data_IF_151876218543
#
_entry.id   IF_151876218543
#
_cell.length_a   1.000
_cell.length_b   1.000
_cell.length_c   1.000
_cell.angle_alpha   90.00
_cell.angle_beta   90.00
_cell.angle_gamma   90.00
#
_symmetry.space_group_name_H-M   'P 1'
#
loop_
_entity.id
_entity.type
_entity.pdbx_description
1 polymer ?
#
# COMPACT_ATOMS: atom_id res chain seq x y z
N UNK A 1 -13.01 -3.39 18.61
CA UNK A 1 -11.79 -2.43 17.79
C UNK A 1 -12.57 -2.32 16.45
N UNK A 2 -12.95 -0.75 16.23
CA UNK A 2 -13.62 -0.52 14.91
C UNK A 2 -12.93 -0.42 13.85
N UNK A 3 -12.77 -0.72 12.61
CA UNK A 3 -11.60 -0.21 11.93
C UNK A 3 -12.13 0.86 11.43
N UNK A 4 -11.18 2.15 10.94
CA UNK A 4 -11.90 3.07 10.69
C UNK A 4 -10.95 3.56 9.07
N UNK A 5 -11.58 2.96 8.03
CA UNK A 5 -11.43 3.64 6.72
C UNK A 5 -10.54 5.43 6.43
N UNK A 6 -9.61 5.09 6.04
CA UNK A 6 -8.95 6.36 5.90
C UNK A 6 -8.62 6.74 4.34
N UNK A 7 -8.83 8.00 4.46
CA UNK A 7 -8.29 9.00 2.96
C UNK A 7 -6.79 8.68 2.98
N UNK A 8 -6.08 8.76 1.98
CA UNK A 8 -4.99 8.76 1.65
C UNK A 8 -4.53 9.38 0.11
N UNK A 9 -3.67 10.49 0.45
CA UNK A 9 -3.03 10.77 -0.69
C UNK A 9 -1.31 10.30 -0.65
N UNK A 10 -1.22 9.65 -1.98
CA UNK A 10 0.32 9.73 -2.00
C UNK A 10 0.87 10.23 -3.06
N UNK A 11 1.85 10.70 -3.13
CA UNK A 11 2.75 11.84 -4.71
C UNK A 11 4.20 10.77 -4.49
N UNK A 12 4.66 10.31 -5.60
CA UNK A 12 6.04 9.79 -6.05
C UNK A 12 6.44 10.87 -6.92
N UNK A 13 8.10 10.79 -7.13
CA UNK A 13 8.83 11.92 -8.02
C UNK A 13 10.26 12.01 -7.25
N UNK A 14 10.85 12.34 -8.08
CA UNK A 14 12.30 13.08 -7.93
C UNK A 14 12.18 14.52 -7.32
N UNK A 15 11.34 15.03 -7.67
CA UNK A 15 10.76 16.69 -7.43
C UNK A 15 10.55 16.32 -5.60
N UNK A 16 10.55 15.90 -4.76
CA UNK A 16 9.32 15.56 -3.44
C UNK A 16 10.47 15.96 -2.62
N UNK A 17 11.48 16.62 -2.55
CA UNK A 17 12.82 16.36 -1.63
C UNK A 17 12.24 17.59 -0.12
N UNK A 18 11.75 18.80 -1.17
CA UNK A 18 10.95 19.87 -0.47
C UNK A 18 9.92 19.27 0.50
N UNK A 19 9.06 18.78 -0.04
CA UNK A 19 7.82 18.19 0.48
C UNK A 19 8.27 17.58 2.01
N UNK A 20 9.02 16.25 1.71
CA UNK A 20 9.52 15.51 2.80
C UNK A 20 10.26 16.30 3.63
N UNK A 21 10.90 17.47 3.54
CA UNK A 21 11.67 18.25 4.52
C UNK A 21 10.52 19.11 5.39
N UNK A 22 9.53 19.24 4.61
CA UNK A 22 9.07 20.42 5.24
C UNK A 22 7.78 19.09 6.30
N UNK A 23 7.70 17.80 5.60
CA UNK A 23 6.97 16.89 5.86
C UNK A 23 7.24 16.86 8.03
N UNK A 24 8.76 16.31 7.91
CA UNK A 24 9.14 16.19 8.52
C UNK A 24 9.51 17.57 9.54
N UNK A 25 9.60 18.68 9.11
CA UNK A 25 9.83 19.73 9.81
C UNK A 25 9.02 20.40 10.89
N UNK A 26 7.44 20.06 10.25
CA UNK A 26 6.22 20.49 10.40
C UNK A 26 5.43 19.18 11.18
N UNK A 27 6.30 18.15 11.49
CA UNK A 27 5.12 16.91 12.01
C UNK A 27 5.73 16.64 13.29
N UNK A 28 5.15 15.94 14.01
CA UNK A 28 5.88 15.68 15.51
C UNK A 28 6.24 13.92 15.58
N UNK A 29 6.55 13.30 16.88
CA UNK A 29 6.48 12.06 16.62
C UNK A 29 7.37 11.29 16.03
N UNK A 30 8.32 11.96 15.35
CA UNK A 30 9.07 11.13 14.58
C UNK A 30 9.94 9.93 14.55
N UNK A 31 9.13 8.93 13.44
CA UNK A 31 9.69 7.83 13.89
C UNK A 31 10.62 7.19 12.29
N UNK A 32 11.55 6.40 12.69
CA UNK A 32 12.19 6.09 11.25
C UNK A 32 12.39 4.19 11.33
N UNK A 33 11.56 3.96 9.98
CA UNK A 33 11.36 2.58 9.79
C UNK A 33 11.88 2.29 8.23
N UNK A 34 12.57 0.96 8.63
CA UNK A 34 12.86 -0.17 7.38
C UNK A 34 12.02 -0.99 7.58
N UNK A 35 11.08 -1.56 5.95
CA UNK A 35 10.96 -3.09 6.28
C UNK A 35 10.99 -3.39 4.70
N UNK A 36 10.91 -4.38 4.69
CA UNK A 36 10.67 -5.13 3.45
C UNK A 36 9.16 -5.76 3.54
N UNK A 37 8.75 -5.68 2.18
CA UNK A 37 7.22 -6.17 2.01
C UNK A 37 7.23 -7.02 0.57
N UNK A 38 5.73 -7.75 0.66
CA UNK A 38 6.01 -8.42 -1.24
C UNK A 38 4.45 -8.28 -1.39
N UNK A 39 4.12 -7.21 -1.75
CA UNK A 39 2.78 -6.74 -2.58
C UNK A 39 2.88 -8.25 -3.69
N UNK A 40 1.36 -7.98 -3.53
CA UNK A 40 0.43 -9.25 -4.50
C UNK A 40 -0.60 -8.15 -5.60
N UNK A 41 0.57 -8.11 -7.00
CA UNK A 41 -0.31 -7.44 -7.84
C UNK A 41 -0.90 -7.40 -8.59
N UNK A 42 -1.80 -7.41 -8.99
CA UNK A 42 -3.24 -7.88 -10.20
C UNK A 42 -3.56 -6.77 -10.71
N UNK A 43 -4.60 -6.64 -11.89
CA UNK A 43 -4.99 -5.92 -12.85
C UNK A 43 -6.45 -5.19 -12.11
N UNK A 44 -6.99 -5.97 -10.72
CA UNK A 44 -7.31 -5.17 -9.91
C UNK A 44 -7.26 -4.03 -9.06
N UNK A 45 -8.01 -3.08 -9.61
CA UNK A 45 -7.40 -1.53 -9.06
C UNK A 45 -7.79 -1.29 -7.38
N UNK A 46 -8.74 -1.72 -7.34
CA UNK A 46 -9.68 -1.28 -6.08
C UNK A 46 -9.24 -2.07 -4.39
N UNK A 47 -7.57 -2.80 -4.97
CA UNK A 47 -7.10 -4.24 -3.54
C UNK A 47 -5.70 -3.43 -3.72
N UNK A 48 -5.16 -3.51 -2.38
CA UNK A 48 -4.05 -3.27 -1.67
C UNK A 48 -3.24 -4.51 -0.95
N UNK A 49 -2.93 -5.29 -1.86
CA UNK A 49 -2.71 -6.24 -1.21
C UNK A 49 -1.03 -6.79 -0.86
N UNK A 50 -0.58 -7.25 0.39
CA UNK A 50 0.63 -6.93 0.90
C UNK A 50 0.90 -8.11 1.81
N UNK A 51 2.19 -8.89 1.85
CA UNK A 51 2.82 -9.38 2.88
C UNK A 51 3.81 -8.73 3.54
N UNK A 52 3.65 -8.94 4.91
CA UNK A 52 4.82 -8.05 6.21
C UNK A 52 4.83 -9.02 7.02
N UNK A 53 6.11 -9.47 7.84
CA UNK A 53 6.44 -10.20 8.78
C UNK A 53 5.44 -11.09 9.30
N UNK A 54 5.17 -11.85 8.24
CA UNK A 54 4.22 -13.15 8.33
C UNK A 54 3.01 -13.15 8.26
N UNK A 55 2.52 -11.80 7.87
CA UNK A 55 1.33 -11.36 7.99
C UNK A 55 0.65 -11.09 6.19
N UNK A 56 -0.34 -11.63 5.91
CA UNK A 56 -0.89 -10.89 4.74
C UNK A 56 -2.23 -9.92 5.18
N UNK A 57 -2.20 -9.05 4.31
CA UNK A 57 -2.83 -7.96 4.91
C UNK A 57 -3.63 -6.99 3.66
N UNK A 58 -4.73 -7.02 3.65
CA UNK A 58 -5.81 -6.91 2.43
C UNK A 58 -6.53 -5.61 2.49
N UNK A 59 -6.13 -4.41 2.04
CA UNK A 59 -7.22 -3.46 1.95
C UNK A 59 -8.22 -2.90 0.23
N UNK A 60 -9.21 -2.72 0.90
CA UNK A 60 -9.71 -2.12 -0.22
C UNK A 60 -10.24 -0.76 -0.57
N UNK A 61 -9.81 -0.50 -1.46
CA UNK A 61 -11.01 1.09 -2.08
C UNK A 61 -12.50 1.35 -1.93
N UNK A 62 -12.87 2.14 -1.01
CA UNK A 62 -14.56 2.19 -0.40
C UNK A 62 -15.21 3.51 -1.58
N UNK A 63 -14.33 4.60 -1.91
CA UNK A 63 -14.61 5.69 -2.76
C UNK A 63 -13.81 6.61 -2.88
N UNK A 64 -13.44 7.25 -3.64
CA UNK A 64 -12.48 8.52 -3.85
C UNK A 64 -13.75 10.14 -3.38
N UNK A 65 -12.99 11.12 -3.18
CA UNK A 65 -13.73 11.89 -2.46
C UNK A 65 -12.96 13.09 -3.42
N UNK A 66 -12.65 13.97 -4.48
CA UNK A 66 -11.59 14.64 -5.31
C UNK A 66 -10.79 13.62 -5.70
N UNK A 67 -9.51 14.14 -5.13
CA UNK A 67 -8.21 12.95 -5.32
C UNK A 67 -7.90 11.98 -4.44
N UNK A 68 -8.17 12.18 -3.44
CA UNK A 68 -8.20 11.32 -1.71
C UNK A 68 -9.25 9.73 -2.37
N UNK A 69 -8.31 8.76 -2.19
CA UNK A 69 -8.62 7.18 -1.81
C UNK A 69 -8.73 6.88 -0.59
N UNK A 70 -9.81 5.93 -0.09
CA UNK A 70 -10.43 5.91 1.30
C UNK A 70 -10.10 4.99 0.81
N UNK A 71 -9.69 4.21 1.88
CA UNK A 71 -8.93 3.02 2.07
C UNK A 71 -9.79 2.33 3.28
N UNK A 72 -10.13 0.60 3.28
CA UNK A 72 -10.75 0.06 4.29
C UNK A 72 -9.58 -1.35 4.55
N UNK A 73 -9.09 -1.60 5.47
CA UNK A 73 -8.83 -3.12 6.03
C UNK A 73 -9.62 -3.41 6.08
N UNK A 74 -10.03 -4.88 5.04
CA UNK A 74 -10.91 -6.21 4.63
C UNK A 74 -10.23 -7.09 5.55
N UNK A 75 -9.02 -7.77 5.44
CA UNK A 75 -8.65 -8.86 5.92
C UNK A 75 -7.18 -9.25 6.23
N UNK A 76 -6.98 -9.66 7.77
CA UNK A 76 -5.65 -9.61 7.89
C UNK A 76 -5.43 -10.95 8.62
N UNK A 77 -4.73 -11.68 8.03
CA UNK A 77 -4.22 -13.17 8.59
C UNK A 77 -2.40 -13.33 8.76
N UNK A 78 -2.09 -14.11 9.56
CA UNK A 78 -0.79 -14.73 9.79
C UNK A 78 -0.42 -15.79 8.84
N UNK A 79 0.86 -15.83 8.88
CA UNK A 79 0.80 -17.21 8.27
C UNK A 79 1.54 -18.41 8.70
N UNK A 80 0.91 -19.86 8.94
CA UNK A 80 0.66 -20.38 7.68
C UNK A 80 -0.81 -20.08 7.57
N UNK A 81 -1.18 -20.11 6.38
CA UNK A 81 -2.95 -19.62 5.88
C UNK A 81 -3.35 -20.72 5.32
N UNK A 82 -4.80 -20.98 5.82
CA UNK A 82 -5.58 -22.31 4.87
C UNK A 82 -5.79 -21.76 3.71
N UNK A 83 -5.33 -23.02 3.05
CA UNK A 83 -5.33 -23.06 1.32
C UNK A 83 -6.84 -22.18 0.66
N UNK A 84 -7.69 -22.79 1.65
CA UNK A 84 -9.23 -22.18 1.40
C UNK A 84 -9.59 -20.13 1.37
N UNK A 85 -8.70 -19.98 2.39
CA UNK A 85 -8.94 -18.59 2.26
C UNK A 85 -8.35 -18.14 0.92
N UNK A 86 -7.45 -18.38 0.18
CA UNK A 86 -6.75 -17.96 -1.16
C UNK A 86 -8.45 -17.66 -1.82
N UNK A 87 -8.67 -19.25 -1.96
CA UNK A 87 -9.74 -19.13 -3.02
C UNK A 87 -11.17 -18.23 -2.82
N UNK A 88 -11.16 -17.86 -1.22
CA UNK A 88 -12.72 -17.48 -0.95
C UNK A 88 -12.02 -15.87 -0.29
N UNK A 89 -11.03 -15.50 0.10
CA UNK A 89 -10.80 -14.02 0.70
C UNK A 89 -10.04 -13.25 -0.39
N UNK A 90 -8.69 -13.97 -0.70
CA UNK A 90 -7.54 -13.24 -2.07
C UNK A 90 -7.90 -13.30 -3.66
N UNK A 91 -8.16 -14.44 -3.52
CA UNK A 91 -8.02 -14.45 -5.26
C UNK A 91 -9.62 -13.29 -5.74
N UNK A 92 -10.58 -13.41 -5.33
CA UNK A 92 -12.05 -12.88 -5.84
C UNK A 92 -11.49 -11.29 -5.33
N UNK A 93 -10.66 -10.74 -4.59
CA UNK A 93 -10.23 -9.44 -4.29
C UNK A 93 -9.32 -8.76 -5.04
N UNK A 94 -8.34 -10.60 -5.84
CA UNK A 94 -7.39 -9.98 -6.81
C UNK A 94 -8.48 -9.68 -8.35
N UNK A 95 -9.03 -10.33 -8.58
CA UNK A 95 -9.83 -10.45 -10.15
C UNK A 95 -9.05 -11.54 -10.76
N UNK A 96 -8.98 -12.72 -10.14
CA UNK A 96 -7.98 -13.79 -11.04
C UNK A 96 -8.77 -14.89 -10.48
N UNK A 97 -8.87 -15.60 -11.37
CA UNK A 97 -9.42 -17.36 -11.68
C UNK A 97 -8.41 -18.15 -11.68
N UNK A 98 -8.39 -18.85 -10.19
CA UNK A 98 -8.05 -19.90 -10.58
C UNK A 98 -8.48 -20.98 -10.09
N UNK A 99 -8.07 -22.16 -10.23
CA UNK A 99 -8.48 -23.53 -8.91
C UNK A 99 -7.86 -23.54 -8.02
N UNK A 100 -8.89 -23.91 -7.01
CA UNK A 100 -8.40 -24.18 -5.20
C UNK A 100 -7.18 -24.61 -5.49
N UNK A 101 -6.68 -24.26 -4.59
CA UNK A 101 -5.27 -24.66 -4.31
C UNK A 101 -5.72 -26.44 -3.23
N UNK A 102 -4.65 -27.21 -3.15
CA UNK A 102 -4.61 -28.39 -2.68
C UNK A 102 -5.14 -28.03 -0.75
N UNK A 103 -6.44 -28.47 -0.30
CA UNK A 103 -6.13 -28.40 0.99
C UNK A 103 -5.10 -28.71 2.10
N UNK A 104 -5.11 -27.43 2.54
CA UNK A 104 -3.95 -27.46 3.65
C UNK A 104 -3.59 -26.44 4.66
N UNK A 105 -2.43 -26.21 4.61
CA UNK A 105 -1.70 -25.06 5.14
C UNK A 105 -0.86 -24.71 4.51
N UNK A 106 -0.79 -23.02 3.87
CA UNK A 106 0.38 -22.52 2.72
C UNK A 106 1.15 -21.41 3.72
N UNK A 107 2.48 -22.38 4.08
CA UNK A 107 3.42 -20.94 4.51
C UNK A 107 3.58 -19.60 3.31
N UNK A 108 3.99 -18.69 3.75
CA UNK A 108 4.38 -17.37 3.10
C UNK A 108 5.17 -17.86 1.37
N UNK A 109 6.26 -18.56 1.67
CA UNK A 109 7.00 -18.83 0.65
C UNK A 109 6.03 -19.85 -0.38
N UNK A 110 5.24 -20.79 -0.42
CA UNK A 110 4.27 -21.35 -0.61
C UNK A 110 3.62 -20.09 -1.51
N UNK A 111 2.98 -19.44 -0.90
CA UNK A 111 1.76 -18.72 -1.33
C UNK A 111 2.44 -17.47 -2.49
N UNK A 112 3.67 -16.94 -2.15
CA UNK A 112 4.42 -16.33 -3.07
C UNK A 112 4.65 -17.12 -4.54
N UNK A 113 4.75 -18.44 -4.41
CA UNK A 113 5.65 -19.09 -5.33
C UNK A 113 4.28 -19.28 -6.12
N UNK A 114 2.99 -19.37 -5.41
CA UNK A 114 1.83 -19.88 -6.64
C UNK A 114 1.22 -18.04 -6.95
N UNK A 115 1.70 -16.71 -6.42
CA UNK A 115 1.55 -15.82 -7.27
C UNK A 115 1.65 -15.62 -8.33
N UNK A 116 3.03 -16.42 -8.29
CA UNK A 116 4.28 -16.06 -9.62
C UNK A 116 3.88 -17.05 -10.35
N UNK A 117 2.82 -18.23 -10.68
CA UNK A 117 2.87 -18.80 -11.44
C UNK A 117 1.43 -18.82 -12.00
N UNK A 118 0.41 -18.30 -11.19
CA UNK A 118 -0.98 -17.59 -11.26
C UNK A 118 -0.57 -16.28 -12.66
N UNK A 119 -1.59 -16.83 -13.92
CA UNK A 119 -1.67 -15.34 -14.48
C UNK A 119 -2.72 -14.27 -14.38
N UNK A 120 -2.13 -13.32 -14.22
CA UNK A 120 -3.13 -12.22 -13.95
C UNK A 120 -2.56 -11.60 -12.78
N UNK A 121 -1.81 -11.94 -11.91
CA UNK A 121 -1.10 -12.37 -10.32
C UNK A 121 0.50 -12.08 -10.99
N UNK A 122 0.91 -11.44 -9.72
CA UNK A 122 2.50 -10.95 -9.78
C UNK A 122 3.04 -11.06 -8.09
N UNK A 123 3.90 -11.33 -7.38
CA UNK A 123 4.87 -10.95 -6.19
C UNK A 123 5.43 -10.20 -6.76
N UNK A 124 5.97 -8.86 -5.70
CA UNK A 124 6.33 -8.19 -5.97
C UNK A 124 7.41 -7.21 -5.25
N UNK A 125 8.45 -7.99 -4.61
CA UNK A 125 9.61 -7.67 -3.09
C UNK A 125 9.59 -5.79 -3.82
N UNK A 126 9.32 -5.52 -2.26
CA UNK A 126 9.41 -3.88 -1.89
C UNK A 126 10.27 -4.01 -0.51
N UNK A 127 11.01 -2.90 -0.85
CA UNK A 127 12.29 -2.19 0.37
C UNK A 127 11.71 -1.03 0.77
N UNK A 128 11.71 -0.20 1.75
CA UNK A 128 10.84 0.70 2.06
C UNK A 128 11.80 1.26 3.14
N UNK A 129 11.98 2.51 3.20
CA UNK A 129 12.95 3.70 3.77
C UNK A 129 12.19 5.01 4.22
N UNK A 130 11.67 4.43 5.19
CA UNK A 130 10.49 5.57 5.57
C UNK A 130 10.82 6.76 7.13
N UNK A 131 10.14 7.11 6.95
CA UNK A 131 10.05 8.50 8.44
C UNK A 131 8.56 8.93 8.89
N UNK A 132 7.80 8.42 9.79
CA UNK A 132 6.56 8.25 10.08
C UNK A 132 6.94 9.98 11.18
N UNK A 133 5.57 10.57 10.58
CA UNK A 133 5.11 11.76 11.53
C UNK A 133 3.94 11.88 11.76
N UNK A 134 3.48 12.95 12.79
CA UNK A 134 1.79 13.10 13.18
C UNK A 134 1.63 14.80 12.66
N UNK A 135 0.97 14.99 11.76
CA UNK A 135 1.15 16.63 11.02
C UNK A 135 -0.44 16.86 10.95
N UNK A 136 -1.07 17.44 12.08
CA UNK A 136 -2.66 18.03 12.26
C UNK A 136 -3.29 16.38 12.33
N UNK A 137 -4.39 16.71 12.23
CA UNK A 137 -4.59 15.31 12.13
C UNK A 137 -4.59 14.16 11.42
N UNK A 138 -3.26 13.95 10.56
CA UNK A 138 -3.11 13.27 9.42
C UNK A 138 -1.94 12.32 10.11
N UNK A 139 -1.60 11.60 9.54
CA UNK A 139 -0.59 11.05 9.58
C UNK A 139 0.44 10.88 8.48
N UNK A 140 1.68 11.18 8.27
CA UNK A 140 2.71 11.98 7.12
C UNK A 140 3.56 10.72 7.59
N UNK A 141 4.13 10.69 5.97
CA UNK A 141 5.14 9.49 5.39
C UNK A 141 6.11 10.37 4.73
N UNK A 142 7.03 10.86 4.73
CA UNK A 142 8.33 10.69 3.78
C UNK A 142 9.15 9.02 3.50
N UNK A 143 9.36 9.23 2.61
CA UNK A 143 10.49 8.55 2.27
C UNK A 143 10.78 7.89 0.56
N UNK A 144 11.55 6.80 0.66
CA UNK A 144 11.94 6.30 -0.64
C UNK A 144 11.67 4.60 -0.81
N UNK A 145 11.00 4.40 -1.71
CA UNK A 145 10.39 2.89 -1.99
C UNK A 145 11.84 2.58 -2.77
N UNK A 146 11.66 1.32 -2.74
CA UNK A 146 12.84 0.46 -3.47
C UNK A 146 12.30 -0.64 -4.40
N UNK A 147 12.43 -0.87 -5.57
CA UNK A 147 11.41 -2.02 -6.45
C UNK A 147 12.65 -2.54 -7.67
N UNK A 148 12.93 -3.54 -7.84
CA UNK A 148 14.01 -3.85 -8.76
C UNK A 148 14.90 -3.18 -8.90
N UNK A 149 15.54 -2.24 -7.82
CA UNK A 149 16.76 -1.60 -7.73
C UNK A 149 16.42 -0.27 -8.50
N UNK A 150 15.37 0.23 -9.04
CA UNK A 150 14.61 1.48 -9.08
C UNK A 150 14.24 1.83 -7.32
N UNK A 151 14.91 3.26 -7.61
CA UNK A 151 14.14 3.85 -6.35
C UNK A 151 13.50 5.11 -6.35
N UNK A 152 12.13 5.26 -5.68
CA UNK A 152 10.97 5.83 -5.86
C UNK A 152 10.72 6.79 -4.70
N UNK A 153 10.91 8.13 -4.67
CA UNK A 153 10.42 9.08 -3.46
C UNK A 153 9.25 8.86 -3.68
N UNK A 154 8.98 9.48 -1.88
CA UNK A 154 7.48 9.55 -1.59
C UNK A 154 7.14 10.55 -0.65
N UNK A 155 5.96 10.99 -0.96
CA UNK A 155 5.01 11.53 0.17
C UNK A 155 3.85 10.91 0.29
N UNK A 156 2.87 11.01 1.24
CA UNK A 156 2.09 10.34 1.69
C UNK A 156 1.46 11.09 3.06
N UNK A 157 -0.04 11.11 2.72
CA UNK A 157 -0.89 12.07 4.18
C UNK A 157 -2.28 10.86 3.75
N UNK A 158 -2.35 10.41 5.37
CA UNK A 158 -3.69 9.74 5.84
C UNK A 158 -4.47 10.25 7.09
N UNK A 159 -5.79 10.32 6.78
CA UNK A 159 -6.46 10.81 7.75
C UNK A 159 -7.94 10.30 7.59
N UNK A 160 -8.54 10.18 8.56
CA UNK A 160 -10.09 10.09 7.96
C UNK A 160 -10.96 10.82 8.15
N UNK A 161 -10.48 12.07 8.32
CA UNK A 161 -10.68 13.60 7.82
C UNK A 161 -10.59 13.77 6.39
N UNK A 162 -11.23 13.87 5.07
CA UNK A 162 -10.68 13.98 4.22
C UNK A 162 -10.19 15.73 3.91
N UNK A 163 -10.81 16.53 5.07
CA UNK A 163 -10.52 17.66 4.56
C UNK A 163 -8.93 18.04 5.32
N UNK A 164 -8.69 17.30 6.40
CA UNK A 164 -7.58 17.92 6.90
C UNK A 164 -6.22 17.01 5.93
N UNK A 165 -6.88 16.07 5.49
CA UNK A 165 -5.78 15.73 4.28
C UNK A 165 -5.20 16.59 3.01
N UNK A 166 -6.78 17.43 2.55
CA UNK A 166 -6.34 18.41 1.58
C UNK A 166 -5.72 19.31 2.36
N UNK A 167 -5.84 19.89 3.40
CA UNK A 167 -5.36 21.09 4.37
C UNK A 167 -3.74 20.86 4.11
N UNK A 168 -3.36 19.23 4.52
CA UNK A 168 -2.31 19.14 4.99
C UNK A 168 -1.49 18.81 3.30
N UNK A 169 -1.87 18.58 2.38
CA UNK A 169 -1.42 18.21 0.88
C UNK A 169 -0.82 19.49 0.58
N UNK A 170 -1.81 20.63 0.49
CA UNK A 170 -1.72 22.15 0.11
C UNK A 170 -0.93 23.12 1.26
N UNK A 171 -0.30 21.96 2.59
CA UNK A 171 0.86 22.90 3.36
C UNK A 171 2.25 22.72 2.40
N UNK A 172 1.66 20.92 2.28
CA UNK A 172 3.36 20.67 1.88
C UNK A 172 3.53 21.02 0.08
N UNK A 173 2.48 21.13 -0.55
CA UNK A 173 2.90 21.93 -1.90
C UNK A 173 2.65 20.37 -2.52
N UNK A 174 2.58 19.04 -2.03
CA UNK A 174 2.43 18.28 -3.00
C UNK A 174 0.53 18.53 -3.70
N UNK A 175 -0.02 19.29 -3.80
CA UNK A 175 -1.49 19.58 -4.80
C UNK A 175 -1.32 19.50 -5.69
N UNK A 176 -0.07 19.66 -6.61
CA UNK A 176 0.22 19.58 -7.95
C UNK A 176 0.28 17.69 -8.26
N UNK A 177 0.45 16.94 -7.70
CA UNK A 177 0.80 15.80 -8.02
C UNK A 177 -0.54 14.31 -8.24
N UNK A 178 -0.10 13.83 -9.12
CA UNK A 178 -1.20 12.70 -9.30
C UNK A 178 -1.21 12.07 -7.61
N UNK A 179 -2.40 11.51 -7.49
CA UNK A 179 -2.34 10.71 -6.00
C UNK A 179 -2.01 8.99 -6.41
N UNK A 180 -1.44 8.51 -6.26
CA UNK A 180 -1.00 6.95 -6.54
C UNK A 180 -0.78 6.49 -5.44
N UNK A 181 -1.45 5.34 -5.48
CA UNK A 181 -1.26 4.35 -4.28
C UNK A 181 -0.36 3.18 -4.77
N UNK A 182 0.60 2.16 -3.69
CA UNK A 182 1.54 1.44 -3.93
C UNK A 182 0.66 0.61 -4.73
N UNK A 183 0.02 -0.08 -5.26
CA UNK A 183 -0.87 -1.03 -6.13
C UNK A 183 -0.53 -0.21 -7.82
N UNK A 184 -1.28 1.15 -7.50
CA UNK A 184 -0.96 1.69 -8.78
C UNK A 184 -0.04 1.48 -9.47
N UNK A 185 1.43 2.34 -8.47
CA UNK A 185 2.73 2.48 -8.74
C UNK A 185 3.10 1.37 -9.70
N UNK A 186 3.30 -0.05 -8.78
CA UNK A 186 3.88 -1.25 -9.09
C UNK A 186 3.41 -1.88 -10.07
N UNK A 187 1.86 -2.41 -10.56
CA UNK A 187 0.93 -2.07 -11.99
C UNK A 187 1.79 -1.09 -12.90
N UNK A 188 1.98 0.06 -12.90
CA UNK A 188 2.86 1.13 -13.76
C UNK A 188 4.05 0.60 -13.95
N UNK A 189 4.94 0.26 -12.76
CA UNK A 189 6.52 -0.39 -13.44
C UNK A 189 7.08 -2.15 -13.80
N UNK A 190 5.17 -2.65 -13.35
CA UNK A 190 5.72 -4.02 -13.74
C UNK A 190 4.81 -4.79 -14.95
N UNK A 191 3.74 -4.38 -15.32
CA UNK A 191 2.47 -4.26 -16.02
C UNK A 191 2.29 -3.52 -17.30
N UNK A 192 3.11 -2.34 -17.66
CA UNK A 192 3.35 -1.62 -18.78
C UNK A 192 3.76 -2.37 -19.87
#
# INVERSE_FOLDING_TARGET
MKIIPRYEFRAWGDDLDLAQARLLELGTGLERRQTSEVYIVSRAEETNVKIRAGILDIKRLLDRRNRLERWKPVFKVAFPVESQVLSTSVFPLLDVEAPPPAAGLLSEEEFVAVADRLEGMMAVPVQKARSLVSIGDCRGEAGIVTVDGGRYPTVAVESADPSAVEETIALLGIGGHPNESYPALLRRLRWA
#
